data_IF_361366226589
#
_entry.id   IF_361366226589
#
_cell.length_a   1.000
_cell.length_b   1.000
_cell.length_c   1.000
_cell.angle_alpha   90.00
_cell.angle_beta   90.00
_cell.angle_gamma   90.00
#
_symmetry.space_group_name_H-M   'P 1'
#
loop_
_entity.id
_entity.type
_entity.pdbx_description
1 polymer ?
#
# COMPACT_ATOMS: atom_id res chain seq x y z
N UNK A 1 -20.89 -0.85 -10.79
CA UNK A 1 -19.70 -0.90 -11.60
C UNK A 1 -18.46 -0.61 -10.52
N UNK A 2 -17.37 -1.63 -10.95
CA UNK A 2 -16.01 -1.32 -10.42
C UNK A 2 -15.18 -0.44 -10.87
N UNK A 3 -14.75 0.22 -9.88
CA UNK A 3 -13.38 1.11 -10.23
C UNK A 3 -12.06 0.36 -10.63
N UNK A 4 -11.74 0.39 -11.74
CA UNK A 4 -10.15 -0.17 -12.26
C UNK A 4 -8.90 1.06 -11.87
N UNK A 5 -8.07 -0.11 -11.03
CA UNK A 5 -6.86 0.92 -10.46
C UNK A 5 -5.73 0.19 -11.07
N UNK A 6 -5.03 0.50 -10.75
CA UNK A 6 -3.19 0.56 -11.40
C UNK A 6 -1.98 1.12 -10.41
N UNK A 7 -0.98 0.06 -10.22
CA UNK A 7 0.22 1.13 -10.03
C UNK A 7 0.64 2.16 -10.00
N UNK A 8 0.74 2.72 -9.39
CA UNK A 8 1.30 4.20 -9.67
C UNK A 8 -0.30 6.02 -9.47
N UNK A 9 -1.33 4.63 -9.49
CA UNK A 9 -2.67 5.43 -8.83
C UNK A 9 -2.73 6.31 -7.69
N UNK A 10 -2.53 7.23 -7.08
CA UNK A 10 -3.01 7.95 -6.44
C UNK A 10 -4.58 7.96 -5.69
N UNK A 11 -4.83 7.57 -4.63
CA UNK A 11 -5.86 7.61 -4.05
C UNK A 11 -5.92 8.42 -2.36
N UNK A 12 -7.05 8.54 -2.14
CA UNK A 12 -7.47 9.25 -0.72
C UNK A 12 -7.95 7.77 0.02
N UNK A 13 -7.65 7.69 1.42
CA UNK A 13 -8.25 7.41 2.38
C UNK A 13 -8.89 8.38 3.29
N UNK A 14 -10.61 8.24 3.47
CA UNK A 14 -11.22 9.23 4.32
C UNK A 14 -10.71 8.40 6.09
N UNK A 15 -9.94 9.04 6.93
CA UNK A 15 -9.80 8.30 8.26
C UNK A 15 -10.79 8.76 9.08
N UNK A 16 -11.24 7.82 10.40
CA UNK A 16 -12.39 7.77 11.51
C UNK A 16 -11.64 9.10 12.36
N UNK A 17 -10.61 9.63 12.03
CA UNK A 17 -10.51 11.18 12.83
C UNK A 17 -10.72 12.37 12.11
N UNK A 18 -11.52 11.96 10.82
CA UNK A 18 -12.00 13.63 10.23
C UNK A 18 -10.51 14.12 9.19
N UNK A 19 -9.75 13.22 8.87
CA UNK A 19 -8.58 13.74 8.32
C UNK A 19 -8.45 12.14 6.60
N UNK A 20 -7.22 12.64 6.21
CA UNK A 20 -7.80 11.63 4.52
C UNK A 20 -5.71 11.37 4.63
N UNK A 21 -6.10 10.25 4.15
CA UNK A 21 -4.43 9.76 4.34
C UNK A 21 -4.31 9.71 2.42
N UNK A 22 -3.33 10.44 1.86
CA UNK A 22 -2.72 10.54 0.56
C UNK A 22 -2.05 8.99 0.52
N UNK A 23 -2.36 8.48 -0.43
CA UNK A 23 -1.87 6.98 -0.78
C UNK A 23 -1.24 6.32 -2.50
N UNK A 24 -0.37 6.14 -2.44
CA UNK A 24 0.01 5.53 -4.19
C UNK A 24 0.23 3.86 -3.98
N UNK A 25 -0.71 3.29 -4.83
CA UNK A 25 -0.84 1.96 -5.33
C UNK A 25 0.55 1.73 -5.37
N UNK A 26 1.20 0.68 -5.01
CA UNK A 26 2.44 0.34 -5.42
C UNK A 26 2.40 -1.29 -6.00
N UNK A 27 1.39 -1.94 -5.47
CA UNK A 27 0.90 -3.09 -5.60
C UNK A 27 -0.24 -3.80 -6.41
N UNK A 28 -0.53 -3.57 -7.78
CA UNK A 28 -1.96 -4.29 -7.95
C UNK A 28 -2.24 -5.48 -8.98
N UNK A 29 -2.23 -6.84 -8.40
CA UNK A 29 -1.83 -7.76 -8.58
C UNK A 29 -3.48 -8.62 -9.29
N UNK A 30 -3.32 -9.05 -10.94
CA UNK A 30 -4.10 -9.85 -11.57
C UNK A 30 -4.62 -10.98 -11.17
N UNK A 31 -3.72 -11.89 -10.86
CA UNK A 31 -4.16 -13.13 -10.64
C UNK A 31 -3.97 -13.84 -9.36
N UNK A 32 -2.89 -14.09 -9.21
CA UNK A 32 -2.47 -15.23 -7.72
C UNK A 32 -3.08 -14.10 -6.43
N UNK A 33 -2.75 -13.35 -6.48
CA UNK A 33 -3.23 -11.96 -5.32
C UNK A 33 -4.11 -10.85 -5.83
N UNK A 34 -5.32 -11.52 -6.81
CA UNK A 34 -6.07 -10.55 -7.52
C UNK A 34 -7.29 -9.17 -6.01
N UNK A 35 -7.05 -10.08 -5.19
CA UNK A 35 -8.21 -9.56 -4.42
C UNK A 35 -7.32 -8.56 -2.91
N UNK A 36 -5.77 -8.65 -3.20
CA UNK A 36 -5.33 -8.20 -2.19
C UNK A 36 -4.52 -6.54 -3.21
N UNK A 37 -4.39 -5.08 -2.21
CA UNK A 37 -3.53 -3.75 -3.06
C UNK A 37 -2.42 -3.97 -2.04
N UNK A 38 -1.46 -3.47 -2.62
CA UNK A 38 -0.31 -2.96 -1.81
C UNK A 38 -0.21 -1.82 -2.13
N UNK A 39 -0.12 -0.69 -0.92
CA UNK A 39 0.15 1.28 -1.09
C UNK A 39 0.93 1.13 -0.36
N UNK A 40 1.68 2.55 -0.58
CA UNK A 40 2.65 3.61 0.43
C UNK A 40 1.76 4.71 0.67
N UNK A 41 1.72 5.04 1.93
CA UNK A 41 1.32 6.53 2.23
C UNK A 41 2.66 7.55 1.93
N UNK A 42 1.60 9.00 1.27
CA UNK A 42 2.93 9.69 1.04
C UNK A 42 1.94 11.04 1.98
N UNK A 43 0.97 11.22 2.88
CA UNK A 43 0.59 11.70 3.38
C UNK A 43 -0.35 12.13 4.27
N UNK A 44 -0.72 13.16 5.53
CA UNK A 44 -1.71 12.70 6.07
C UNK A 44 -1.97 14.28 6.01
N UNK A 45 -3.28 14.43 5.41
CA UNK A 45 -3.73 15.95 5.52
C UNK A 45 -5.14 16.46 5.77
N UNK A 46 -6.01 17.28 5.93
CA UNK A 46 -6.88 17.79 6.31
C UNK A 46 -8.19 17.79 4.66
N UNK A 47 -7.96 17.75 3.97
CA UNK A 47 -8.55 17.86 2.71
C UNK A 47 -8.52 16.60 1.80
N UNK A 48 -9.57 16.52 0.93
CA UNK A 48 -9.07 15.31 -0.26
C UNK A 48 -8.15 15.86 -1.40
N UNK A 49 -7.89 17.05 -1.66
CA UNK A 49 -6.96 17.27 -2.58
C UNK A 49 -5.94 17.25 -2.47
N UNK A 50 -5.60 16.38 -4.14
CA UNK A 50 -3.93 16.53 -4.46
C UNK A 50 -3.41 17.88 -4.69
N UNK A 51 -2.28 18.65 -3.86
CA UNK A 51 -1.22 19.36 -4.42
C UNK A 51 -0.33 18.48 -4.87
N UNK A 52 -0.18 19.34 -6.46
CA UNK A 52 1.09 19.13 -7.60
C UNK A 52 2.47 18.60 -6.71
N UNK A 53 2.48 19.68 -5.72
CA UNK A 53 3.76 20.22 -5.37
C UNK A 53 4.10 19.27 -3.75
N UNK A 54 3.03 18.40 -3.37
CA UNK A 54 3.63 17.32 -2.29
C UNK A 54 4.04 16.71 -2.54
N UNK A 55 5.15 16.06 -1.72
CA UNK A 55 6.28 15.19 -1.79
C UNK A 55 5.64 13.75 -1.98
N UNK A 56 6.29 12.95 -3.31
CA UNK A 56 5.96 12.28 -3.54
C UNK A 56 6.61 10.90 -2.71
N UNK A 57 7.49 11.40 -1.61
CA UNK A 57 8.26 10.63 -0.66
C UNK A 57 7.65 9.63 0.40
N UNK A 58 7.82 8.11 0.14
CA UNK A 58 6.27 7.50 0.89
C UNK A 58 7.27 7.92 2.25
N UNK A 59 5.84 7.87 3.38
CA UNK A 59 5.84 8.03 5.03
C UNK A 59 6.51 6.32 5.31
N UNK A 60 7.29 6.34 6.17
CA UNK A 60 7.47 5.33 7.16
C UNK A 60 6.22 5.17 8.42
N UNK A 61 5.74 4.40 8.89
CA UNK A 61 5.09 3.84 10.10
C UNK A 61 5.63 2.95 10.58
N UNK A 62 5.30 2.21 12.15
CA UNK A 62 5.38 1.22 12.65
C UNK A 62 4.36 0.50 12.85
N UNK A 63 4.40 -0.93 12.53
CA UNK A 63 3.19 -1.86 12.71
C UNK A 63 3.76 -3.34 13.64
N UNK A 64 3.38 -3.12 14.45
CA UNK A 64 3.54 -4.42 15.24
C UNK A 64 5.00 -4.24 15.70
N UNK A 65 5.77 -2.88 15.84
CA UNK A 65 7.16 -3.33 16.50
C UNK A 65 7.91 -3.21 15.46
N UNK A 66 7.34 -3.19 14.04
CA UNK A 66 8.59 -3.06 12.59
C UNK A 66 7.83 -1.52 12.08
N UNK A 67 9.25 -1.19 11.64
CA UNK A 67 8.98 -0.29 10.16
C UNK A 67 8.52 -0.56 9.36
N UNK A 68 7.38 0.30 8.65
CA UNK A 68 6.93 -0.33 6.92
C UNK A 68 7.12 1.30 6.28
N UNK A 69 6.80 0.62 5.23
CA UNK A 69 6.86 1.84 3.94
C UNK A 69 5.50 1.24 3.20
N UNK A 70 4.96 0.22 3.31
CA UNK A 70 3.62 -0.75 2.67
C UNK A 70 2.81 -1.08 3.50
N UNK A 71 1.18 -0.82 2.72
CA UNK A 71 0.30 -1.60 3.28
C UNK A 71 -0.12 -2.39 2.32
N UNK A 72 -0.66 -3.42 2.67
CA UNK A 72 -1.29 -4.45 2.36
C UNK A 72 -2.64 -4.62 2.72
N UNK A 73 -3.73 -4.88 1.78
CA UNK A 73 -4.98 -5.01 2.14
C UNK A 73 -6.13 -5.15 1.32
N UNK A 74 -7.23 -5.48 1.52
CA UNK A 74 -8.42 -5.71 0.51
C UNK A 74 -8.89 -5.07 -0.62
N UNK A 75 -8.93 -5.27 -1.59
CA UNK A 75 -9.06 -4.25 -2.95
C UNK A 75 -10.52 -3.65 -2.68
N UNK A 76 -11.10 -3.97 -1.39
CA UNK A 76 -12.82 -3.80 -1.75
C UNK A 76 -13.27 -1.96 -1.65
N UNK A 77 -12.47 -1.52 -1.15
CA UNK A 77 -12.87 -0.12 -1.11
C UNK A 77 -12.45 0.96 -2.16
N UNK A 78 -11.49 0.45 -2.84
CA UNK A 78 -10.84 1.09 -3.93
C UNK A 78 -11.31 0.67 -5.22
N UNK A 79 -11.64 -0.58 -5.34
CA UNK A 79 -12.41 -0.84 -6.56
C UNK A 79 -13.97 -0.24 -6.51
N UNK A 80 -14.57 -0.33 -5.10
CA UNK A 80 -16.09 0.18 -5.00
C UNK A 80 -15.90 2.08 -5.22
N UNK A 81 -14.76 2.37 -5.09
CA UNK A 81 -14.42 4.00 -5.20
C UNK A 81 -15.11 4.57 -3.83
N UNK A 82 -14.88 3.60 -3.04
CA UNK A 82 -14.82 4.58 -1.13
C UNK A 82 -13.32 5.17 -1.28
N UNK A 83 -12.46 4.50 -1.49
CA UNK A 83 -11.33 5.30 -1.62
C UNK A 83 -10.88 5.78 -3.12
N UNK A 84 -11.13 7.04 -3.61
CA UNK A 84 -11.30 7.88 -4.42
C UNK A 84 -9.97 8.03 -5.13
N UNK A 85 -9.14 7.19 -6.05
CA UNK A 85 -8.40 7.62 -7.61
C UNK A 85 -8.50 9.22 -7.27
N UNK A 86 -7.67 10.21 -7.21
CA UNK A 86 -7.49 11.48 -7.55
C UNK A 86 -6.65 11.97 -8.60
N UNK A 87 -5.52 11.10 -9.07
CA UNK A 87 -4.08 10.92 -9.67
C UNK A 87 -3.49 9.89 -10.31
N UNK A 88 -2.40 10.09 -10.81
CA UNK A 88 -1.78 9.22 -11.43
C UNK A 88 -0.24 9.40 -11.29
N UNK A 89 0.84 8.94 -10.92
CA UNK A 89 2.12 9.13 -11.24
C UNK A 89 3.10 7.86 -11.50
N UNK A 90 3.98 7.49 -12.09
CA UNK A 90 4.78 6.55 -12.46
C UNK A 90 5.15 6.32 -10.76
N UNK A 91 5.62 4.70 -10.89
CA UNK A 91 6.98 4.53 -9.68
C UNK A 91 7.87 4.97 -9.81
N UNK A 92 8.52 5.30 -8.65
CA UNK A 92 10.01 5.49 -8.53
C UNK A 92 10.73 3.91 -8.36
N UNK A 93 12.18 3.80 -8.27
CA UNK A 93 12.98 2.64 -8.44
C UNK A 93 12.50 2.71 -6.66
N UNK A 94 12.73 3.18 -5.73
CA UNK A 94 12.25 2.98 -4.66
C UNK A 94 10.92 2.22 -4.00
N UNK A 95 10.34 2.68 -4.76
CA UNK A 95 8.36 2.66 -4.73
C UNK A 95 8.48 1.07 -5.17
N UNK A 96 8.93 0.67 -6.39
CA UNK A 96 9.26 -0.38 -7.45
C UNK A 96 9.51 -1.56 -6.14
N UNK A 97 10.30 -1.32 -5.19
CA UNK A 97 10.89 -2.37 -4.43
C UNK A 97 10.14 -2.72 -3.22
N UNK A 98 9.11 -1.66 -2.82
CA UNK A 98 7.89 -2.05 -2.18
C UNK A 98 7.04 -3.41 -2.55
N UNK A 99 6.98 -3.49 -3.77
CA UNK A 99 6.10 -4.42 -3.92
C UNK A 99 7.00 -6.10 -3.91
N UNK A 100 8.57 -6.07 -3.28
CA UNK A 100 8.70 -6.99 -3.13
C UNK A 100 8.87 -7.93 -1.34
N UNK A 101 8.41 -8.81 -1.52
CA UNK A 101 7.83 -9.30 -0.22
C UNK A 101 7.78 -10.99 0.08
N UNK A 102 7.94 -10.76 1.18
CA UNK A 102 7.73 -12.59 1.62
C UNK A 102 6.43 -12.69 2.19
N UNK A 103 5.80 -14.05 1.03
CA UNK A 103 5.04 -14.64 1.62
C UNK A 103 4.74 -15.75 1.28
N UNK A 104 4.40 -16.52 2.95
CA UNK A 104 4.25 -18.00 2.90
C UNK A 104 6.05 -18.40 2.62
N UNK A 105 6.98 -17.69 2.83
CA UNK A 105 8.38 -18.36 2.68
C UNK A 105 8.84 -18.14 0.92
N UNK A 106 8.25 -17.79 0.66
CA UNK A 106 8.51 -17.37 -0.98
C UNK A 106 8.96 -16.13 -0.55
N UNK A 107 9.98 -15.35 -1.71
CA UNK A 107 9.90 -14.15 -2.09
C UNK A 107 9.50 -14.22 -3.29
N UNK A 108 8.85 -12.86 -3.36
CA UNK A 108 8.27 -12.33 -4.69
C UNK A 108 8.31 -11.30 -4.84
N UNK A 109 8.44 -10.96 -6.14
CA UNK A 109 8.56 -9.46 -6.71
C UNK A 109 6.90 -9.69 -7.58
N UNK A 110 6.35 -8.84 -6.95
CA UNK A 110 4.62 -8.47 -7.48
C UNK A 110 4.24 -10.14 -7.16
N UNK A 111 4.15 -10.90 -8.51
CA UNK A 111 2.84 -12.01 -8.79
C UNK A 111 4.29 -12.83 -8.95
N UNK A 112 5.50 -12.99 -9.06
CA UNK A 112 6.14 -13.72 -9.44
C UNK A 112 6.98 -14.05 -8.47
N UNK A 113 7.22 -15.23 -8.47
CA UNK A 113 8.19 -16.11 -6.83
C UNK A 113 9.46 -15.97 -7.54
N UNK A 114 10.29 -15.36 -6.93
CA UNK A 114 12.12 -15.34 -7.15
C UNK A 114 12.56 -16.61 -6.59
N UNK A 115 12.37 -16.82 -5.67
CA UNK A 115 12.89 -18.31 -5.16
C UNK A 115 12.61 -18.33 -3.17
N UNK A 116 12.37 -18.97 -2.95
CA UNK A 116 12.09 -19.64 -1.40
C UNK A 116 13.33 -19.00 -0.21
N UNK A 117 12.77 -18.36 0.66
CA UNK A 117 13.17 -17.70 1.47
C UNK A 117 13.74 -19.21 2.67
N UNK A 118 14.72 -18.98 3.41
CA UNK A 118 15.02 -19.43 5.16
C UNK A 118 14.59 -18.69 5.51
N UNK A 119 14.54 -19.17 7.07
CA UNK A 119 13.63 -18.45 8.08
C UNK A 119 14.33 -17.14 8.60
N UNK A 120 15.73 -17.41 8.70
CA UNK A 120 16.92 -16.48 8.79
C UNK A 120 16.69 -15.32 8.15
N UNK A 121 16.03 -15.36 6.91
CA UNK A 121 16.06 -14.40 5.83
C UNK A 121 14.71 -13.45 5.77
N UNK A 122 13.71 -13.96 6.88
CA UNK A 122 12.70 -13.38 6.84
C UNK A 122 12.67 -12.12 7.54
N UNK A 123 13.28 -11.49 8.53
CA UNK A 123 13.47 -10.06 8.88
C UNK A 123 13.53 -9.31 7.94
N UNK A 124 14.50 -9.85 7.11
CA UNK A 124 15.07 -8.87 5.63
C UNK A 124 14.23 -8.20 4.75
N UNK A 125 12.77 -8.94 4.63
CA UNK A 125 11.85 -8.89 3.64
C UNK A 125 10.36 -8.30 4.49
N UNK A 126 9.80 -7.26 3.66
CA UNK A 126 8.50 -6.86 4.44
C UNK A 126 7.86 -8.59 3.88
N UNK A 127 6.76 -8.70 5.20
CA UNK A 127 5.56 -9.79 4.63
C UNK A 127 4.55 -9.51 4.70
N UNK A 128 4.21 -9.71 3.26
CA UNK A 128 2.55 -9.77 2.53
C UNK A 128 1.92 -10.08 3.88
N UNK A 129 1.33 -9.19 4.77
CA UNK A 129 0.29 -9.46 5.66
C UNK A 129 -0.98 -8.12 5.39
N UNK A 130 -2.25 -8.87 4.83
CA UNK A 130 -3.09 -8.72 4.34
C UNK A 130 -3.83 -7.97 5.48
N UNK A 131 -4.21 -6.54 6.11
CA UNK A 131 -5.01 -5.78 6.99
C UNK A 131 -6.01 -5.93 6.63
N UNK A 132 -7.09 -5.86 7.72
CA UNK A 132 -8.36 -5.46 7.34
C UNK A 132 -8.57 -4.26 7.54
N UNK A 133 -9.57 -3.34 7.25
CA UNK A 133 -9.82 -1.91 6.87
C UNK A 133 -9.82 -1.23 7.85
N UNK A 134 -10.25 -1.67 9.43
CA UNK A 134 -10.15 -1.27 10.44
C UNK A 134 -8.19 -0.77 10.85
N UNK A 135 -7.79 -2.08 10.87
CA UNK A 135 -6.33 -1.95 11.04
C UNK A 135 -5.94 -0.98 10.39
N UNK A 136 -6.23 -0.85 9.32
CA UNK A 136 -5.25 0.34 8.30
C UNK A 136 -5.69 1.94 8.86
N UNK A 137 -7.10 1.46 8.96
CA UNK A 137 -7.75 3.10 9.85
C UNK A 137 -6.84 3.43 10.98
N UNK A 138 -6.70 2.00 11.96
CA UNK A 138 -5.49 2.17 12.85
C UNK A 138 -4.13 2.81 12.76
N UNK A 139 -3.84 1.99 11.43
CA UNK A 139 -2.70 2.68 11.54
C UNK A 139 -2.16 3.91 11.10
N UNK A 140 -3.19 4.26 10.24
CA UNK A 140 -3.21 5.62 9.58
C UNK A 140 -3.67 6.94 10.75
N UNK A 141 -4.58 6.37 11.78
CA UNK A 141 -4.21 7.54 12.88
C UNK A 141 -3.55 7.93 13.16
N UNK A 142 -2.04 6.82 13.95
CA UNK A 142 -0.74 6.62 14.22
C UNK A 142 0.19 6.90 13.86
N UNK A 143 0.14 7.70 12.43
CA UNK A 143 1.03 8.39 11.72
C UNK A 143 1.24 9.95 12.20
#
# INVERSE_FOLDING_TARGET
>A
MKVKYKEGDIFVIPMSNGKYALCQVVFAPKQKFKQAIGFCILSIQDTEEFEEKSSLTSLSFEKFGKVMKVIFTGNQNISKGIWKIIGHTNLTEEKKQLKIFNYAGGLYDGEEEIRRLSVAEYPNYTTMGVSGFELVDNVLINI
#
